data_IF_909009828036
#
_entry.id   IF_909009828036
#
_cell.length_a   1.000
_cell.length_b   1.000
_cell.length_c   1.000
_cell.angle_alpha   90.00
_cell.angle_beta   90.00
_cell.angle_gamma   90.00
#
_symmetry.space_group_name_H-M   'P 1'
#
loop_
_entity.id
_entity.type
_entity.pdbx_description
1 polymer ?
#
# COMPACT_ATOMS: atom_id res chain seq x y z
N UNK A 1 -15.71 4.25 -31.51
CA UNK A 1 -16.06 4.69 -30.50
C UNK A 1 -15.69 4.21 -29.39
N UNK A 2 -16.91 2.53 -28.98
CA UNK A 2 -17.35 2.05 -27.73
C UNK A 2 -15.83 1.08 -27.61
N UNK A 3 -14.93 0.51 -28.49
CA UNK A 3 -14.26 -0.04 -28.17
C UNK A 3 -13.03 1.10 -27.55
N UNK A 4 -12.62 2.35 -27.92
CA UNK A 4 -12.16 2.90 -26.79
C UNK A 4 -12.66 3.32 -25.30
N UNK A 5 -13.53 3.47 -25.33
CA UNK A 5 -14.88 3.54 -23.91
C UNK A 5 -14.36 2.23 -23.66
N UNK A 6 -14.26 1.19 -23.78
CA UNK A 6 -14.13 0.23 -23.33
C UNK A 6 -12.32 0.12 -22.33
N UNK A 7 -11.79 0.39 -22.93
CA UNK A 7 -10.49 0.64 -22.66
C UNK A 7 -10.13 1.25 -21.96
N UNK A 8 -10.78 2.62 -21.78
CA UNK A 8 -10.86 3.62 -20.47
C UNK A 8 -11.55 2.91 -19.37
N UNK A 9 -12.62 2.66 -20.16
CA UNK A 9 -13.58 1.82 -18.44
C UNK A 9 -12.46 0.92 -17.61
N UNK A 10 -11.76 -0.13 -18.25
CA UNK A 10 -11.28 -1.29 -18.08
C UNK A 10 -9.84 0.02 -17.26
N UNK A 11 -8.90 0.68 -17.54
CA UNK A 11 -8.40 1.12 -17.43
C UNK A 11 -8.70 2.24 -16.08
N UNK A 12 -9.96 2.84 -16.23
CA UNK A 12 -10.59 3.48 -14.86
C UNK A 12 -10.64 2.26 -13.71
N UNK A 13 -11.33 0.99 -14.09
CA UNK A 13 -11.19 -0.07 -13.21
C UNK A 13 -10.33 -0.16 -12.49
N UNK A 14 -8.77 -0.50 -13.37
CA UNK A 14 -7.50 -1.22 -13.19
C UNK A 14 -7.52 -0.10 -12.30
N UNK A 15 -7.44 1.47 -12.48
CA UNK A 15 -6.66 2.17 -11.67
C UNK A 15 -7.56 2.62 -9.81
N UNK A 16 -9.08 2.39 -10.60
CA UNK A 16 -10.23 2.77 -9.18
C UNK A 16 -10.04 1.51 -8.27
N UNK A 17 -9.55 -0.11 -8.87
CA UNK A 17 -9.27 -1.23 -7.94
C UNK A 17 -7.84 -0.79 -7.09
N UNK A 18 -7.00 -0.39 -7.92
CA UNK A 18 -5.88 0.10 -7.08
C UNK A 18 -5.27 1.11 -6.60
N UNK A 19 -6.36 2.04 -5.85
CA UNK A 19 -6.75 2.97 -5.19
C UNK A 19 -6.02 2.37 -3.73
N UNK A 20 -6.03 1.33 -3.56
CA UNK A 20 -5.63 1.11 -1.73
C UNK A 20 -4.75 0.65 -1.72
N UNK A 21 -2.94 1.52 -1.49
CA UNK A 21 -2.01 1.41 -1.00
C UNK A 21 -0.86 0.77 -1.81
N UNK A 22 -1.13 1.53 -3.16
CA UNK A 22 0.12 2.04 -4.50
C UNK A 22 1.07 2.90 -4.43
N UNK A 23 2.14 2.80 -2.95
CA UNK A 23 2.98 4.14 -2.95
C UNK A 23 4.24 3.06 -2.90
N UNK A 24 5.10 3.85 -4.38
CA UNK A 24 6.15 2.76 -4.29
C UNK A 24 7.19 2.71 -3.07
N UNK A 25 7.85 1.55 -2.67
CA UNK A 25 8.83 1.31 -1.67
C UNK A 25 10.24 2.49 -1.95
N UNK A 26 10.24 3.14 -2.57
CA UNK A 26 10.93 4.58 -2.83
C UNK A 26 10.59 5.68 -2.01
N UNK A 27 9.49 5.65 -2.60
CA UNK A 27 8.94 7.31 -1.84
C UNK A 27 8.39 6.35 -0.05
N UNK A 28 7.71 5.50 -0.29
CA UNK A 28 7.33 5.04 1.74
C UNK A 28 8.75 5.15 2.28
N UNK A 29 10.20 5.21 1.69
CA UNK A 29 11.64 4.84 2.54
C UNK A 29 11.69 6.70 2.65
N UNK A 30 11.08 7.37 1.79
CA UNK A 30 11.38 9.41 1.87
C UNK A 30 10.92 9.85 2.89
N UNK A 31 9.17 8.80 3.12
CA UNK A 31 8.55 10.00 3.85
C UNK A 31 8.50 9.49 5.30
N UNK A 32 8.31 8.49 5.37
CA UNK A 32 8.42 7.80 6.73
C UNK A 32 10.00 8.30 7.43
N UNK A 33 11.14 8.45 6.73
CA UNK A 33 12.66 8.75 6.97
C UNK A 33 12.07 10.07 7.03
N UNK A 34 12.06 11.17 6.65
CA UNK A 34 11.72 12.27 7.20
C UNK A 34 10.86 12.79 8.02
N UNK A 35 9.61 12.02 8.42
CA UNK A 35 9.19 11.74 9.58
C UNK A 35 9.71 11.02 11.09
N UNK A 36 11.15 11.01 10.95
CA UNK A 36 12.06 10.69 11.96
C UNK A 36 11.10 9.25 12.21
N UNK A 37 10.89 8.23 11.47
CA UNK A 37 10.98 6.69 11.64
C UNK A 37 12.29 6.31 11.58
N UNK A 38 12.70 5.26 12.86
CA UNK A 38 14.40 4.59 12.83
C UNK A 38 14.17 3.84 11.48
N UNK A 39 15.60 3.52 10.81
CA UNK A 39 15.71 3.18 9.66
C UNK A 39 15.27 1.75 9.73
N UNK A 40 15.32 0.87 11.02
CA UNK A 40 14.96 -0.76 11.04
C UNK A 40 13.73 -0.46 10.74
N UNK A 41 12.79 -0.17 10.96
CA UNK A 41 11.21 0.17 11.08
C UNK A 41 10.56 0.07 9.49
N UNK A 42 11.61 1.44 8.83
CA UNK A 42 11.37 2.22 7.53
C UNK A 42 11.93 1.02 6.67
N UNK A 43 13.00 0.02 6.37
CA UNK A 43 13.31 -0.69 5.66
C UNK A 43 12.37 -1.53 5.81
N UNK A 44 11.29 -2.30 7.21
CA UNK A 44 10.79 -3.72 7.07
C UNK A 44 9.27 -3.20 6.26
N UNK A 45 9.12 -1.78 6.53
CA UNK A 45 7.63 -1.44 5.84
C UNK A 45 7.70 -1.46 4.53
N UNK A 46 8.64 -1.13 4.19
CA UNK A 46 9.21 -1.04 2.47
C UNK A 46 9.74 -2.23 1.82
N UNK A 47 9.61 -3.05 2.84
CA UNK A 47 9.79 -4.59 2.15
C UNK A 47 8.54 -4.99 2.17
N UNK A 48 7.64 -4.94 2.98
CA UNK A 48 6.28 -5.48 3.61
C UNK A 48 5.70 -5.00 1.81
N UNK A 49 5.96 -3.88 1.30
CA UNK A 49 5.33 -2.90 0.60
C UNK A 49 5.78 -3.51 -1.05
N UNK A 50 7.24 -3.46 -0.85
CA UNK A 50 7.62 -4.49 -2.28
C UNK A 50 7.25 -5.72 -2.40
N UNK A 51 7.19 -6.82 -1.79
CA UNK A 51 6.30 -7.76 -1.20
C UNK A 51 4.95 -8.09 -2.01
N UNK A 52 4.42 -6.74 -1.72
CA UNK A 52 2.75 -6.88 -2.19
C UNK A 52 2.59 -6.46 -3.49
N UNK A 53 3.73 -5.42 -3.76
CA UNK A 53 3.56 -4.50 -4.83
C UNK A 53 4.03 -6.20 -6.03
N UNK A 54 5.12 -6.76 -5.95
CA UNK A 54 5.69 -7.82 -6.72
C UNK A 54 4.00 -8.74 -7.46
N UNK A 55 3.34 -9.40 -6.10
CA UNK A 55 2.30 -10.14 -6.39
C UNK A 55 0.80 -8.79 -6.52
N UNK A 56 1.17 -8.33 -6.57
CA UNK A 56 -0.24 -7.49 -6.97
C UNK A 56 -0.35 -7.36 -8.68
N UNK A 57 0.74 -7.73 -9.28
CA UNK A 57 0.17 -7.15 -10.63
C UNK A 57 -0.02 -8.29 -11.38
N UNK A 58 0.29 -9.59 -10.43
CA UNK A 58 0.11 -10.59 -11.24
C UNK A 58 -1.65 -11.01 -10.26
N UNK A 59 -1.72 -10.88 -9.41
CA UNK A 59 -3.68 -10.76 -8.65
C UNK A 59 -4.63 -9.89 -9.55
N UNK A 60 -4.01 -8.91 -10.08
CA UNK A 60 -4.70 -7.89 -10.14
C UNK A 60 -5.72 -8.31 -11.59
N UNK A 61 -5.46 -9.55 -11.47
CA UNK A 61 -6.77 -10.28 -12.86
C UNK A 61 -7.19 -11.03 -12.11
N UNK A 62 -7.43 -11.43 -11.21
CA UNK A 62 -7.95 -12.74 -10.42
C UNK A 62 -8.94 -11.55 -8.77
N UNK A 63 -9.46 -10.90 -9.37
CA UNK A 63 -10.10 -9.98 -7.91
C UNK A 63 -10.40 -10.37 -6.57
N UNK A 64 -10.81 -12.25 -6.64
CA UNK A 64 -11.19 -12.50 -5.22
C UNK A 64 -9.35 -13.53 -4.93
N UNK A 65 -8.68 -13.42 -5.34
CA UNK A 65 -7.20 -13.62 -4.89
C UNK A 65 -6.79 -12.33 -4.65
N UNK A 66 -6.61 -10.98 -5.51
CA UNK A 66 -6.36 -9.56 -4.73
C UNK A 66 -7.04 -9.17 -3.84
N UNK A 67 -8.68 -9.59 -3.33
CA UNK A 67 -9.05 -9.14 -1.70
C UNK A 67 -8.12 -9.71 -0.58
N UNK A 68 -7.95 -11.44 -0.83
CA UNK A 68 -7.67 -11.64 -0.19
C UNK A 68 -5.78 -11.53 -0.13
N UNK A 69 -5.18 -11.25 -1.18
CA UNK A 69 -3.75 -10.70 -0.47
C UNK A 69 -3.92 -9.18 0.39
N UNK A 70 -4.58 -8.27 -0.07
CA UNK A 70 -4.87 -7.53 0.36
C UNK A 70 -5.16 -7.55 1.68
N UNK A 71 -6.03 -8.04 2.39
CA UNK A 71 -6.79 -8.58 3.68
C UNK A 71 -5.56 -8.92 4.27
N UNK A 72 -4.57 -10.39 3.31
CA UNK A 72 -3.41 -10.88 4.43
C UNK A 72 -2.50 -10.00 4.23
N UNK A 73 -1.93 -8.77 3.77
CA UNK A 73 -0.88 -7.50 3.58
C UNK A 73 -1.74 -6.81 4.59
N UNK A 74 -2.58 -6.26 4.42
CA UNK A 74 -3.40 -5.93 6.14
C UNK A 74 -3.19 -6.03 7.46
N UNK A 75 -3.33 -7.64 7.54
CA UNK A 75 -2.66 -8.19 8.58
C UNK A 75 -1.85 -8.17 9.05
N UNK A 76 -0.50 -8.50 8.33
CA UNK A 76 1.24 -8.67 8.22
C UNK A 76 1.17 -6.90 8.78
N UNK A 77 0.95 -5.84 8.01
CA UNK A 77 0.61 -4.55 8.73
C UNK A 77 0.34 -4.31 9.87
N UNK A 78 -0.69 -4.71 10.60
CA UNK A 78 -1.39 -4.87 12.00
C UNK A 78 -0.55 -5.27 12.81
N UNK A 79 0.17 -6.39 12.95
CA UNK A 79 0.98 -7.49 13.66
C UNK A 79 1.89 -6.49 13.65
N UNK A 80 2.78 -6.02 12.95
CA UNK A 80 3.65 -5.35 12.53
C UNK A 80 3.93 -3.44 13.49
N UNK A 81 2.78 -3.47 13.59
CA UNK A 81 2.08 -2.08 14.19
C UNK A 81 2.24 -2.46 15.44
N UNK A 82 1.17 -3.32 16.06
CA UNK A 82 1.74 -3.73 17.56
C UNK A 82 3.05 -4.18 18.19
N UNK A 83 4.22 -4.39 17.16
CA UNK A 83 5.31 -4.58 17.97
C UNK A 83 6.14 -3.17 17.97
N UNK A 84 5.78 -2.40 17.66
CA UNK A 84 6.23 -1.01 17.26
C UNK A 84 6.26 -0.32 18.72
N UNK A 85 7.57 0.37 19.12
CA UNK A 85 7.56 1.64 20.27
C UNK A 85 6.80 2.40 19.61
N UNK A 86 6.23 2.63 20.93
CA UNK A 86 4.68 3.95 20.70
C UNK A 86 5.13 4.80 19.76
N UNK A 87 6.68 5.95 19.84
CA UNK A 87 6.67 6.67 18.95
C UNK A 87 6.78 6.40 16.95
N UNK A 88 7.66 4.93 17.36
CA UNK A 88 7.47 4.59 16.00
C UNK A 88 5.74 4.23 15.21
N UNK A 89 5.37 3.41 16.15
CA UNK A 89 3.73 3.20 16.13
C UNK A 89 2.98 4.93 15.65
N UNK A 90 3.09 5.76 16.04
CA UNK A 90 2.50 7.10 15.98
C UNK A 90 3.33 7.47 14.76
N UNK A 91 4.21 7.82 14.11
CA UNK A 91 4.41 8.28 13.02
C UNK A 91 3.97 7.12 11.64
N UNK A 92 4.02 5.97 11.84
CA UNK A 92 3.67 5.18 10.60
C UNK A 92 2.05 5.37 10.71
N UNK A 93 1.34 5.77 11.81
CA UNK A 93 -0.29 5.34 12.00
C UNK A 93 -0.33 6.77 11.21
N UNK A 94 0.31 7.94 11.79
CA UNK A 94 0.39 9.62 10.93
C UNK A 94 0.26 9.47 9.58
N UNK A 95 1.63 8.89 9.03
CA UNK A 95 1.72 8.18 7.57
C UNK A 95 0.38 7.60 6.92
N UNK A 96 -0.19 6.68 7.68
CA UNK A 96 -1.41 6.12 6.89
C UNK A 96 -2.11 6.97 6.82
N UNK A 97 -2.36 8.02 7.86
CA UNK A 97 -4.07 8.76 8.11
C UNK A 97 -3.71 9.90 6.76
N UNK A 98 -2.32 10.30 6.51
CA UNK A 98 -2.39 11.16 5.12
C UNK A 98 -2.68 10.72 3.92
N UNK A 99 -2.54 9.54 4.12
CA UNK A 99 -2.34 8.52 2.98
C UNK A 99 -4.41 7.93 2.40
N UNK A 100 -4.71 8.03 3.35
CA UNK A 100 -5.92 7.43 3.80
C UNK A 100 -7.00 8.52 3.01
N UNK A 101 -6.46 9.74 3.67
CA UNK A 101 -6.96 10.90 3.40
C UNK A 101 -6.54 11.40 2.12
N UNK A 102 -5.99 11.20 1.00
CA UNK A 102 -5.41 11.57 -0.15
C UNK A 102 -6.44 10.55 -1.20
N UNK A 103 -7.03 9.42 -0.86
CA UNK A 103 -7.35 8.40 -1.48
C UNK A 103 -9.12 8.53 -0.87
N UNK A 104 -9.85 9.33 -0.80
CA UNK A 104 -11.31 9.83 -0.53
C UNK A 104 -11.42 11.29 -1.01
#
# INVERSE_FOLDING_TARGET
>A
MLKQLLVFLAIYVACSIAKEFHIPSPQVKKELTKMGMEKKYVDEVAAMNDEFEKGYAALAKDPVGLKKAEDANMEKTRAFMKKLPTRQYTILNDWFDIHDSESN
#
